data_IF_383294235213
#
_entry.id   IF_383294235213
#
_cell.length_a   1.000
_cell.length_b   1.000
_cell.length_c   1.000
_cell.angle_alpha   90.00
_cell.angle_beta   90.00
_cell.angle_gamma   90.00
#
_symmetry.space_group_name_H-M   'P 1'
#
loop_
_entity.id
_entity.type
_entity.pdbx_description
1 polymer ?
#
# COMPACT_ATOMS: atom_id res chain seq x y z
N UNK A 1 10.70 14.93 19.41
CA UNK A 1 11.07 14.24 18.45
C UNK A 1 10.89 14.24 16.59
N UNK A 2 11.80 14.22 16.03
CA UNK A 2 11.37 14.87 14.37
C UNK A 2 10.38 13.77 13.98
N UNK A 3 9.41 14.42 13.21
CA UNK A 3 8.31 13.74 12.49
C UNK A 3 8.90 13.94 10.92
N UNK A 4 8.35 12.60 10.20
CA UNK A 4 8.94 12.70 8.84
C UNK A 4 6.94 12.51 8.01
N UNK A 5 7.59 12.64 7.32
CA UNK A 5 6.53 12.53 5.96
C UNK A 5 6.56 11.75 4.68
N UNK A 6 6.67 10.45 4.89
CA UNK A 6 6.81 9.58 3.57
C UNK A 6 5.81 10.01 2.29
N UNK A 7 6.44 9.78 1.15
CA UNK A 7 5.97 9.57 0.29
C UNK A 7 6.37 8.27 -0.83
N UNK A 8 5.33 7.75 -1.49
CA UNK A 8 5.41 6.59 -1.82
C UNK A 8 4.50 6.10 -3.53
N UNK A 9 4.93 5.87 -4.53
CA UNK A 9 3.99 5.63 -5.69
C UNK A 9 4.38 4.96 -6.47
N UNK A 10 3.86 4.23 -7.37
CA UNK A 10 3.86 3.32 -8.79
C UNK A 10 4.56 2.24 -7.96
N UNK A 11 3.58 1.06 -6.95
CA UNK A 11 4.09 0.37 -6.42
C UNK A 11 3.30 -0.95 -7.42
N UNK A 12 2.40 -0.93 -8.45
CA UNK A 12 1.75 -1.60 -9.39
C UNK A 12 1.22 -3.15 -8.71
N UNK A 13 0.66 -3.10 -7.21
CA UNK A 13 0.19 -4.33 -6.80
C UNK A 13 -0.80 -5.18 -7.49
N UNK A 14 -0.50 -6.32 -7.80
CA UNK A 14 -1.01 -7.32 -8.70
C UNK A 14 -0.96 -8.70 -8.54
N UNK A 15 -1.95 -9.48 -8.74
CA UNK A 15 -1.82 -11.32 -8.47
C UNK A 15 -0.54 -11.69 -8.80
N UNK A 16 -0.11 -11.60 -10.64
CA UNK A 16 1.10 -12.33 -10.76
C UNK A 16 2.79 -11.73 -9.92
N UNK A 17 2.35 -10.95 -9.00
CA UNK A 17 3.84 -10.42 -8.53
C UNK A 17 3.09 -10.12 -6.65
N UNK A 18 3.05 -10.91 -6.11
CA UNK A 18 2.67 -11.08 -4.81
C UNK A 18 3.66 -10.48 -3.52
N UNK A 19 4.88 -10.81 -4.53
CA UNK A 19 5.99 -10.06 -3.80
C UNK A 19 5.85 -8.52 -3.11
N UNK A 20 5.63 -7.50 -4.34
CA UNK A 20 5.81 -6.38 -4.07
C UNK A 20 4.49 -5.96 -2.89
N UNK A 21 2.86 -6.76 -3.16
CA UNK A 21 2.24 -6.71 -1.90
C UNK A 21 2.46 -7.10 -0.60
N UNK A 22 3.41 -8.16 -0.54
CA UNK A 22 4.10 -8.33 0.79
C UNK A 22 4.95 -7.04 1.06
N UNK A 23 6.01 -7.03 0.47
CA UNK A 23 7.15 -5.99 0.80
C UNK A 23 6.32 -4.37 1.20
N UNK A 24 5.16 -4.22 0.30
CA UNK A 24 3.92 -3.01 0.88
C UNK A 24 3.69 -3.46 2.59
N UNK A 25 2.87 -4.35 2.24
CA UNK A 25 2.59 -4.78 4.05
C UNK A 25 3.61 -3.90 5.05
N UNK A 26 4.91 -5.34 4.63
CA UNK A 26 5.61 -5.22 5.55
C UNK A 26 6.46 -4.01 6.25
N UNK A 27 6.14 -2.95 4.80
CA UNK A 27 6.28 -1.48 5.19
C UNK A 27 5.37 -1.24 6.07
N UNK A 28 4.21 -1.21 5.91
CA UNK A 28 3.12 -0.52 6.41
C UNK A 28 3.01 -0.92 7.84
N UNK A 29 3.73 -2.05 8.23
CA UNK A 29 3.98 -2.40 9.50
C UNK A 29 4.66 -1.92 10.09
N UNK A 30 5.94 -1.70 9.61
CA UNK A 30 7.18 -1.13 10.16
C UNK A 30 7.14 0.39 10.33
N UNK A 31 5.99 0.95 9.75
CA UNK A 31 6.16 2.55 9.97
C UNK A 31 5.85 2.84 10.95
N UNK A 32 6.99 3.66 11.55
CA UNK A 32 7.26 4.28 13.20
C UNK A 32 6.22 5.34 13.68
N UNK A 33 6.41 5.80 14.74
CA UNK A 33 5.35 6.41 15.57
C UNK A 33 6.11 8.30 14.98
N UNK A 34 7.14 7.97 14.74
CA UNK A 34 7.97 9.38 13.96
C UNK A 34 7.32 9.56 12.66
N UNK A 35 6.75 8.91 12.11
CA UNK A 35 6.06 9.31 10.50
C UNK A 35 4.57 9.77 10.34
N UNK A 36 4.79 11.15 10.38
CA UNK A 36 3.36 11.72 10.40
C UNK A 36 2.08 11.30 9.51
N UNK A 37 2.88 10.90 8.50
CA UNK A 37 1.91 11.27 7.41
C UNK A 37 2.39 10.21 6.52
N UNK A 38 1.55 9.36 5.58
CA UNK A 38 1.68 8.67 4.36
C UNK A 38 1.42 9.15 3.58
N UNK A 39 1.57 10.10 2.24
CA UNK A 39 1.00 10.17 1.10
C UNK A 39 1.12 9.17 -0.27
N UNK A 40 0.78 8.54 -0.67
CA UNK A 40 0.47 7.46 -2.15
C UNK A 40 0.30 8.07 -3.65
N UNK A 41 1.11 8.72 -4.11
CA UNK A 41 0.71 9.51 -5.13
C UNK A 41 0.48 8.66 -6.35
N UNK A 42 -0.03 8.02 -6.28
CA UNK A 42 -1.27 7.04 -7.34
C UNK A 42 -0.25 5.60 -7.88
N UNK A 43 -0.71 5.09 -8.97
CA UNK A 43 -0.12 3.64 -8.94
C UNK A 43 0.05 2.55 -8.12
N UNK A 44 -0.83 2.78 -7.00
CA UNK A 44 -0.52 1.73 -6.17
C UNK A 44 -1.53 0.33 -6.91
N UNK A 45 -2.19 0.00 -7.56
CA UNK A 45 -2.52 -1.22 -7.81
C UNK A 45 -2.10 -1.13 -9.33
N UNK A 46 -1.50 -2.48 -9.88
CA UNK A 46 -1.42 -2.25 -11.63
C UNK A 46 -2.70 -1.79 -12.31
N UNK A 47 -3.56 -2.30 -11.91
CA UNK A 47 -5.22 -2.32 -12.44
C UNK A 47 -6.02 -2.20 -11.46
N UNK A 48 -7.08 -1.45 -11.05
CA UNK A 48 -8.06 -0.78 -10.59
C UNK A 48 -9.35 -0.64 -11.29
N UNK A 49 -10.17 -1.58 -11.12
CA UNK A 49 -11.73 -2.10 -11.64
C UNK A 49 -12.66 -1.29 -11.05
N UNK A 50 -12.26 -0.66 -9.88
CA UNK A 50 -13.48 -0.89 -8.98
C UNK A 50 -13.49 -1.13 -7.21
N UNK A 51 -14.23 -0.42 -6.11
CA UNK A 51 -13.91 -1.19 -5.05
C UNK A 51 -14.41 -2.11 -4.56
N UNK A 52 -15.75 -3.28 -5.51
CA UNK A 52 -16.05 -4.08 -5.36
C UNK A 52 -15.39 -5.03 -5.72
N UNK A 53 -13.93 -5.00 -6.42
CA UNK A 53 -13.37 -6.08 -7.33
C UNK A 53 -12.62 -6.82 -6.09
N UNK A 54 -12.99 -8.24 -6.59
CA UNK A 54 -12.08 -9.39 -5.48
C UNK A 54 -11.24 -9.94 -5.58
N UNK A 55 -10.46 -9.07 -6.98
CA UNK A 55 -9.30 -9.53 -7.18
C UNK A 55 -8.31 -9.77 -6.01
N UNK A 56 -7.28 -10.08 -6.00
CA UNK A 56 -5.98 -10.27 -5.12
C UNK A 56 -5.01 -8.99 -6.06
N UNK A 57 -4.78 -8.55 -4.95
CA UNK A 57 -4.66 -8.15 -3.53
C UNK A 57 -5.79 -7.08 -2.99
N UNK A 58 -6.83 -6.79 -3.72
CA UNK A 58 -7.19 -5.79 -3.44
C UNK A 58 -7.93 -5.77 -1.97
N UNK A 59 -8.80 -6.60 -1.62
CA UNK A 59 -9.36 -7.06 -0.05
C UNK A 59 -7.98 -7.18 1.10
N UNK A 60 -6.82 -7.81 0.34
CA UNK A 60 -5.72 -7.94 1.85
C UNK A 60 -5.19 -6.46 2.25
N UNK A 61 -5.06 -5.61 0.73
CA UNK A 61 -4.76 -3.80 1.04
C UNK A 61 -5.62 -3.34 1.79
N UNK A 62 -6.90 -3.52 1.66
CA UNK A 62 -8.23 -2.84 2.56
C UNK A 62 -8.16 -3.15 3.69
N UNK A 63 -7.83 -4.64 3.58
CA UNK A 63 -8.16 -4.40 5.08
C UNK A 63 -6.95 -3.66 6.42
N UNK A 64 -5.49 -3.75 5.58
CA UNK A 64 -4.23 -3.12 6.35
C UNK A 64 -4.65 -1.27 6.65
N UNK A 65 -5.99 -1.02 5.82
CA UNK A 65 -6.19 0.63 6.03
C UNK A 65 -7.43 1.06 7.19
N UNK A 66 -8.19 -0.19 7.50
CA UNK A 66 -9.46 -0.43 8.36
C UNK A 66 -8.98 -0.56 9.92
#
# INVERSE_FOLDING_TARGET
>A
MKQHVHFISDLHLAQDRPENTQRFLAYLDSLSSNVSELYILGDLFDVWVGDDDPTPPNEEVKKQFN
#
